data_IF_848205186403
#
_entry.id   IF_848205186403
#
_cell.length_a   1.000
_cell.length_b   1.000
_cell.length_c   1.000
_cell.angle_alpha   90.00
_cell.angle_beta   90.00
_cell.angle_gamma   90.00
#
_symmetry.space_group_name_H-M   'P 1'
#
loop_
_entity.id
_entity.type
_entity.pdbx_description
1 polymer ?
#
# COMPACT_ATOMS: atom_id res chain seq x y z
N UNK A 1 -1.05 9.64 -12.10
CA UNK A 1 -0.06 9.90 -12.81
C UNK A 1 -0.46 9.52 -13.79
N UNK A 2 0.23 7.85 -13.70
CA UNK A 2 -0.13 7.11 -15.43
C UNK A 2 -2.12 7.20 -16.32
N UNK A 3 -2.56 7.11 -14.56
CA UNK A 3 -4.13 6.80 -15.34
C UNK A 3 -4.30 8.08 -15.55
N UNK A 4 -4.00 9.14 -15.15
CA UNK A 4 -4.61 10.91 -15.75
C UNK A 4 -3.85 10.63 -16.60
N UNK A 5 -2.76 10.84 -17.21
CA UNK A 5 -1.89 11.44 -18.72
C UNK A 5 -2.38 10.26 -19.69
N UNK A 6 -2.68 9.15 -19.40
CA UNK A 6 -2.93 8.35 -20.62
C UNK A 6 -4.65 8.25 -20.83
N UNK A 7 -5.41 8.73 -20.25
CA UNK A 7 -7.21 8.77 -20.22
C UNK A 7 -7.51 10.28 -19.83
N UNK A 8 -6.67 10.96 -19.46
CA UNK A 8 -6.86 12.40 -19.50
C UNK A 8 -8.34 12.36 -18.34
N UNK A 9 -8.68 11.66 -17.67
CA UNK A 9 -9.47 11.82 -16.72
C UNK A 9 -9.66 11.92 -15.35
N UNK A 10 -10.53 13.22 -15.00
CA UNK A 10 -9.92 13.63 -13.54
C UNK A 10 -11.24 13.12 -12.56
N UNK A 11 -12.28 12.46 -13.28
CA UNK A 11 -13.28 12.07 -12.22
C UNK A 11 -13.26 10.48 -12.15
N UNK A 12 -13.69 9.69 -11.12
CA UNK A 12 -13.29 8.58 -10.77
C UNK A 12 -14.74 7.91 -11.07
N UNK A 13 -15.79 8.75 -11.23
CA UNK A 13 -16.48 8.28 -12.53
C UNK A 13 -16.46 7.29 -14.04
N UNK A 14 -15.67 7.98 -14.02
CA UNK A 14 -14.55 8.13 -15.67
C UNK A 14 -13.73 6.57 -16.08
N UNK A 15 -13.48 5.67 -14.36
CA UNK A 15 -12.46 4.66 -14.66
C UNK A 15 -13.15 3.56 -15.01
N UNK A 16 -14.63 3.65 -14.73
CA UNK A 16 -15.33 2.55 -15.00
C UNK A 16 -14.80 1.37 -16.09
N UNK A 17 -14.47 0.43 -15.37
CA UNK A 17 -13.51 -0.58 -16.49
C UNK A 17 -12.76 -0.40 -17.60
N UNK A 18 -11.81 1.01 -16.57
CA UNK A 18 -10.91 1.12 -17.03
C UNK A 18 -9.64 -0.13 -16.63
N UNK A 19 -9.48 -1.09 -16.17
CA UNK A 19 -8.51 -2.21 -15.83
C UNK A 19 -8.30 -3.12 -16.69
N UNK A 20 -9.85 -2.99 -17.79
CA UNK A 20 -9.91 -4.17 -19.08
C UNK A 20 -8.40 -3.25 -19.78
N UNK A 21 -8.42 -1.93 -20.03
CA UNK A 21 -7.36 -0.92 -20.62
C UNK A 21 -6.04 -1.14 -20.62
N UNK A 22 -5.64 -0.64 -19.30
CA UNK A 22 -4.77 -0.53 -18.97
C UNK A 22 -4.33 -1.68 -17.32
N UNK A 23 -4.71 -2.85 -17.58
CA UNK A 23 -4.34 -4.06 -16.61
C UNK A 23 -3.13 -4.28 -15.99
N UNK A 24 -2.28 -3.73 -16.65
CA UNK A 24 -0.63 -3.42 -15.44
C UNK A 24 -0.66 -3.02 -14.28
N UNK A 25 -0.79 -1.34 -15.03
CA UNK A 25 -1.00 -0.04 -14.09
C UNK A 25 -2.65 -0.06 -13.06
N UNK A 26 -3.58 -0.58 -13.11
CA UNK A 26 -4.17 -1.08 -12.10
C UNK A 26 -4.03 -2.54 -10.96
N UNK A 27 -3.24 -3.50 -12.04
CA UNK A 27 -2.89 -4.13 -11.14
C UNK A 27 -1.56 -4.05 -10.12
N UNK A 28 -0.37 -3.03 -10.45
CA UNK A 28 0.02 -2.16 -9.54
C UNK A 28 -0.96 -1.33 -8.43
N UNK A 29 -1.75 -0.81 -8.80
CA UNK A 29 -2.39 0.27 -8.10
C UNK A 29 -3.19 -0.71 -6.93
N UNK A 30 -3.59 -1.65 -6.83
CA UNK A 30 -4.14 -2.86 -5.98
C UNK A 30 -3.38 -3.06 -5.76
N UNK A 31 -2.23 -3.81 -6.14
CA UNK A 31 -1.12 -3.76 -5.06
C UNK A 31 -0.75 -3.15 -3.84
N UNK A 32 -0.76 -1.85 -4.35
CA UNK A 32 -0.41 -0.56 -4.14
C UNK A 32 -1.38 -0.44 -2.91
N UNK A 33 -2.78 -0.51 -3.29
CA UNK A 33 -3.69 0.18 -1.96
C UNK A 33 -4.52 -0.99 -1.09
N UNK A 34 -4.01 -2.68 -1.61
CA UNK A 34 -3.89 -3.32 -0.61
C UNK A 34 -3.08 -3.29 0.79
N UNK A 35 -1.74 -3.03 0.05
CA UNK A 35 -0.72 -2.43 1.03
C UNK A 35 -0.89 -1.29 2.03
N UNK A 36 -1.53 -0.05 1.11
CA UNK A 36 -2.01 0.63 2.28
C UNK A 36 -3.15 0.43 3.23
N UNK A 37 -3.89 -0.33 3.07
CA UNK A 37 -5.10 -1.00 3.55
C UNK A 37 -4.66 -2.05 4.48
N UNK A 38 -3.65 -2.57 4.71
CA UNK A 38 -2.62 -3.51 5.38
C UNK A 38 -3.54 -4.89 5.42
N UNK A 39 -3.45 -5.25 4.05
CA UNK A 39 -3.69 -6.64 3.86
C UNK A 39 -2.35 -7.53 4.28
N UNK A 40 -2.89 -8.68 4.83
CA UNK A 40 -1.42 -9.28 5.11
C UNK A 40 -0.26 -9.78 4.10
N UNK A 41 -0.35 -9.60 2.91
CA UNK A 41 0.68 -10.01 2.17
C UNK A 41 1.19 -9.36 1.47
N UNK A 42 1.80 -8.11 1.99
CA UNK A 42 2.21 -6.58 1.30
C UNK A 42 2.27 -6.31 2.51
N UNK A 43 4.06 -5.54 2.50
CA UNK A 43 4.80 -4.62 3.24
C UNK A 43 3.98 -3.47 4.38
N UNK A 44 3.02 -3.23 3.68
CA UNK A 44 2.19 -1.95 4.19
C UNK A 44 1.44 -2.19 5.57
N UNK A 45 1.19 -3.81 5.96
CA UNK A 45 0.61 -4.29 6.78
C UNK A 45 1.89 -4.00 7.98
N UNK A 46 2.61 -5.14 7.78
CA UNK A 46 3.76 -4.84 8.47
C UNK A 46 4.29 -3.65 9.44
N UNK A 47 4.34 -3.04 8.71
CA UNK A 47 4.58 -1.27 9.24
C UNK A 47 3.10 -0.91 10.26
N UNK A 48 2.17 -1.04 9.56
CA UNK A 48 0.89 -0.91 10.84
C UNK A 48 0.84 -1.52 11.86
N UNK A 49 0.90 -3.30 12.03
CA UNK A 49 0.95 -4.11 13.06
C UNK A 49 2.42 -3.67 13.97
N UNK A 50 3.23 -3.45 13.44
CA UNK A 50 4.77 -2.93 14.47
C UNK A 50 4.00 -1.56 15.56
N UNK A 51 3.49 -0.86 14.57
CA UNK A 51 2.54 0.57 15.33
C UNK A 51 1.54 0.21 15.92
N UNK A 52 0.88 -0.93 15.90
CA UNK A 52 0.01 -1.11 16.38
C UNK A 52 0.31 -1.83 17.80
N UNK A 53 1.05 -2.83 17.70
CA UNK A 53 1.51 -3.40 19.04
C UNK A 53 2.81 -2.29 19.97
N UNK A 54 3.27 -1.81 19.34
CA UNK A 54 3.91 -0.68 20.13
C UNK A 54 3.06 0.54 20.71
N UNK A 55 1.96 0.99 20.61
CA UNK A 55 0.54 1.84 20.82
C UNK A 55 0.02 0.97 21.88
N UNK A 56 0.10 -0.24 22.27
CA UNK A 56 -0.44 -1.18 23.01
C UNK A 56 0.69 -1.15 24.12
N UNK A 57 1.74 -1.71 23.87
CA UNK A 57 2.37 -2.01 25.05
C UNK A 57 2.88 -0.85 25.47
N UNK A 58 2.82 0.78 24.91
CA UNK A 58 2.74 2.10 25.67
C UNK A 58 1.70 2.71 26.67
N UNK A 59 0.57 1.49 26.19
CA UNK A 59 -1.13 2.33 26.74
C UNK A 59 -1.63 2.68 25.98
N UNK A 60 -1.53 3.35 25.03
CA UNK A 60 -1.80 4.84 24.23
C UNK A 60 -2.95 4.14 23.40
N UNK A 61 -4.28 4.39 23.83
CA UNK A 61 -5.39 3.85 23.35
C UNK A 61 -5.69 4.95 21.67
N UNK A 62 -5.67 6.26 21.80
CA UNK A 62 -6.00 7.31 21.00
C UNK A 62 -5.09 6.87 19.64
N UNK A 63 -3.67 6.58 19.65
CA UNK A 63 -2.81 6.42 18.39
C UNK A 63 -3.07 5.16 17.49
N UNK A 64 -3.77 4.40 18.62
CA UNK A 64 -4.81 3.40 18.25
C UNK A 64 -5.78 2.93 17.08
N UNK A 65 -6.49 3.85 17.36
CA UNK A 65 -7.60 4.01 17.28
C UNK A 65 -7.85 4.92 15.94
N UNK A 66 -6.84 5.87 15.52
CA UNK A 66 -6.50 6.63 14.85
C UNK A 66 -5.71 5.94 13.67
N UNK A 67 -5.28 4.95 14.00
CA UNK A 67 -3.91 3.83 12.91
C UNK A 67 -5.19 2.99 12.35
N UNK A 68 -6.24 2.29 13.21
CA UNK A 68 -6.99 1.71 12.59
C UNK A 68 -8.00 2.49 11.59
N UNK A 69 -8.43 3.87 11.87
CA UNK A 69 -9.25 4.34 11.49
C UNK A 69 -8.83 4.97 9.92
N UNK A 70 -7.12 5.29 9.83
CA UNK A 70 -6.48 5.55 8.89
C UNK A 70 -6.54 4.28 7.78
N UNK A 71 -6.14 2.91 7.97
CA UNK A 71 -6.83 1.95 7.65
C UNK A 71 -8.51 1.55 7.25
N UNK A 72 -9.16 1.87 7.70
CA UNK A 72 -10.15 1.71 7.84
C UNK A 72 -11.18 2.69 6.25
N UNK A 73 -10.46 4.10 6.41
CA UNK A 73 -10.63 5.22 5.56
C UNK A 73 -9.61 4.90 4.06
N UNK A 74 -8.54 3.87 4.45
CA UNK A 74 -7.91 4.17 3.05
C UNK A 74 -8.67 2.73 2.29
N UNK A 75 -9.43 1.62 2.75
CA UNK A 75 -10.19 0.81 2.38
C UNK A 75 -11.79 1.67 1.53
N UNK A 76 -12.11 2.42 2.47
CA UNK A 76 -13.04 3.11 1.90
C UNK A 76 -12.78 3.82 0.27
N UNK A 77 -11.72 4.46 0.73
CA UNK A 77 -11.57 5.02 -0.64
C UNK A 77 -11.08 4.54 -1.71
N UNK A 78 -9.99 3.50 -1.70
CA UNK A 78 -9.49 2.60 -2.57
C UNK A 78 -10.03 1.48 -2.98
N UNK A 79 -10.62 0.41 -2.42
CA UNK A 79 -11.90 -0.62 -3.05
C UNK A 79 -12.65 -0.52 -3.81
N UNK A 80 -13.91 1.12 -3.75
CA UNK A 80 -14.67 1.78 -4.77
C UNK A 80 -14.02 1.66 -6.18
N UNK A 81 -12.84 2.16 -5.75
CA UNK A 81 -12.28 2.56 -7.37
C UNK A 81 -11.55 1.53 -7.90
N UNK A 82 -10.68 0.31 -7.50
CA UNK A 82 -11.13 -1.05 -8.09
C UNK A 82 -11.74 -1.88 -8.21
N UNK A 83 -13.01 -1.93 -7.10
CA UNK A 83 -14.32 -2.62 -7.69
C UNK A 83 -14.95 -2.10 -9.10
N UNK A 84 -14.91 -0.52 -9.14
CA UNK A 84 -14.93 0.48 -10.38
C UNK A 84 -14.41 -0.24 -11.70
N UNK A 85 -13.64 0.26 -11.41
CA UNK A 85 -12.61 -0.52 -12.74
C UNK A 85 -12.28 -1.86 -13.02
N UNK A 86 -12.83 -2.71 -12.53
CA UNK A 86 -12.39 -4.10 -12.92
C UNK A 86 -13.61 -4.54 -13.17
N UNK A 87 -14.83 -4.36 -11.89
CA UNK A 87 -16.64 -4.75 -12.18
C UNK A 87 -17.15 -4.01 -13.29
N UNK A 88 -17.27 -2.90 -13.62
CA UNK A 88 -18.33 -2.06 -14.38
C UNK A 88 -17.92 -2.18 -15.87
N UNK A 89 -18.63 -2.56 -16.38
CA UNK A 89 -18.66 -2.27 -18.10
C UNK A 89 -18.12 -0.62 -18.30
N UNK A 90 -16.80 -0.85 -19.12
CA UNK A 90 -16.13 0.33 -19.68
C UNK A 90 -17.05 1.04 -20.43
N UNK A 91 -16.87 2.29 -20.55
CA UNK A 91 -17.61 3.30 -21.57
C UNK A 91 -16.68 2.67 -22.70
N UNK A 92 -17.74 3.64 -24.09
CA UNK A 92 -17.54 3.60 -25.44
C UNK A 92 -15.93 4.74 -25.44
N UNK A 93 -15.83 5.43 -24.85
CA UNK A 93 -14.86 6.67 -24.59
C UNK A 93 -13.68 5.69 -23.89
N UNK A 94 -13.38 4.71 -24.10
CA UNK A 94 -12.26 3.84 -23.23
C UNK A 94 -11.49 3.07 -24.58
N UNK A 95 -12.61 2.55 -25.38
CA UNK A 95 -11.99 2.05 -26.65
C UNK A 95 -10.91 3.10 -27.68
N UNK A 96 -9.92 2.34 -27.92
CA UNK A 96 -8.66 2.79 -28.66
C UNK A 96 -7.46 3.53 -27.55
N UNK A 97 -7.81 3.31 -26.35
CA UNK A 97 -7.11 3.99 -25.79
C UNK A 97 -6.20 2.05 -25.54
N UNK A 98 -4.73 2.45 -24.89
CA UNK A 98 -4.00 0.89 -24.40
C UNK A 98 -3.52 1.36 -23.43
N UNK A 99 -2.67 0.35 -22.72
CA UNK A 99 -1.68 0.45 -21.55
C UNK A 99 -1.05 2.52 -21.36
N UNK A 100 -0.97 2.63 -20.65
CA UNK A 100 0.32 3.87 -20.09
C UNK A 100 1.60 3.34 -20.98
N UNK A 101 2.42 4.32 -21.20
CA UNK A 101 3.48 4.59 -21.98
C UNK A 101 4.26 3.61 -20.78
N UNK A 102 4.86 2.52 -21.44
CA UNK A 102 6.24 1.66 -20.42
C UNK A 102 7.20 2.80 -19.86
N UNK A 103 7.47 3.69 -20.17
CA UNK A 103 8.17 4.48 -19.39
C UNK A 103 7.89 4.67 -18.00
N UNK A 104 6.71 4.73 -17.78
CA UNK A 104 5.75 5.15 -16.66
C UNK A 104 5.11 3.67 -15.80
N UNK A 105 4.98 2.35 -16.33
CA UNK A 105 4.33 1.25 -15.99
C UNK A 105 5.66 0.99 -15.64
N UNK A 106 6.82 0.81 -16.07
CA UNK A 106 8.24 -0.25 -15.75
C UNK A 106 8.29 0.53 -14.27
N UNK A 107 8.36 1.57 -13.59
CA UNK A 107 8.48 2.22 -12.14
C UNK A 107 7.40 1.67 -11.77
N UNK A 108 6.11 1.52 -12.00
CA UNK A 108 4.85 1.27 -11.30
C UNK A 108 4.77 0.27 -10.65
N UNK A 109 4.95 -0.94 -11.91
CA UNK A 109 5.06 -1.98 -11.44
C UNK A 109 6.28 -2.70 -10.48
N UNK A 110 7.53 -2.01 -10.79
CA UNK A 110 8.87 -2.79 -10.36
C UNK A 110 8.30 -2.36 -8.86
N UNK A 111 8.08 -0.70 -8.42
CA UNK A 111 7.85 -0.68 -7.01
C UNK A 111 6.34 -1.74 -6.35
N UNK A 112 5.23 -1.96 -7.46
CA UNK A 112 4.62 -2.80 -6.46
C UNK A 112 5.11 -4.37 -6.54
N UNK A 113 6.17 -4.43 -7.27
CA UNK A 113 6.70 -5.88 -7.41
C UNK A 113 7.21 -5.62 -6.03
N UNK A 114 8.63 -4.83 -6.03
CA UNK A 114 9.31 -4.65 -5.05
C UNK A 114 8.73 -4.81 -3.72
N UNK A 115 7.31 -3.67 -3.56
CA UNK A 115 6.66 -3.95 -2.16
C UNK A 115 5.96 -4.75 -1.87
N UNK A 116 6.03 -5.86 -2.63
CA UNK A 116 5.10 -7.53 -2.40
C UNK A 116 6.38 -8.31 -2.08
N UNK A 117 7.14 -8.39 -2.84
CA UNK A 117 8.86 -8.73 -2.17
C UNK A 117 9.09 -8.48 -1.14
N UNK A 118 9.15 -7.32 -0.68
CA UNK A 118 9.17 -6.83 0.99
C UNK A 118 8.42 -7.35 1.92
N UNK A 119 7.01 -7.29 1.25
CA UNK A 119 5.88 -8.04 2.38
C UNK A 119 6.15 -9.40 2.59
N UNK A 120 7.02 -10.48 1.34
CA UNK A 120 6.69 -11.82 1.70
C UNK A 120 7.81 -12.26 2.47
N UNK A 121 8.89 -11.21 2.15
CA UNK A 121 10.25 -11.90 3.32
C UNK A 121 10.75 -10.25 3.74
N UNK A 122 9.81 -10.17 5.33
CA UNK A 122 10.18 -9.02 5.96
C UNK A 122 11.40 -9.47 6.97
N UNK A 123 11.49 -10.49 6.47
CA UNK A 123 13.12 -11.25 7.18
C UNK A 123 14.13 -10.62 7.00
N UNK A 124 14.54 -9.59 5.80
CA UNK A 124 15.83 -9.08 5.86
C UNK A 124 15.58 -7.74 6.45
N UNK A 125 13.97 -7.06 6.82
CA UNK A 125 14.39 -6.03 7.36
C UNK A 125 14.20 -5.79 9.17
N UNK A 126 14.15 -7.10 9.18
CA UNK A 126 13.44 -7.39 11.15
C UNK A 126 14.60 -7.62 11.75
N UNK A 127 15.54 -8.49 10.92
CA UNK A 127 16.95 -8.54 10.83
C UNK A 127 17.69 -7.35 11.55
N UNK A 128 17.37 -5.70 10.81
CA UNK A 128 18.47 -4.89 11.32
C UNK A 128 17.64 -4.22 12.85
N UNK A 129 16.04 -4.48 12.34
CA UNK A 129 15.81 -3.88 13.78
C UNK A 129 15.92 -4.86 15.51
N UNK A 130 16.41 -5.96 15.04
CA UNK A 130 16.54 -7.07 15.65
C UNK A 130 17.86 -6.44 16.48
N UNK A 131 18.93 -6.08 15.19
CA UNK A 131 20.37 -5.40 16.23
C UNK A 131 20.13 -4.10 16.75
N UNK A 132 19.45 -3.14 16.23
CA UNK A 132 19.02 -2.00 16.97
C UNK A 132 18.19 -2.18 18.46
N UNK A 133 17.29 -3.60 18.74
CA UNK A 133 17.00 -3.34 19.65
C UNK A 133 17.64 -4.03 21.04
N UNK A 134 18.53 -4.85 20.34
CA UNK A 134 19.99 -5.96 21.08
C UNK A 134 20.77 -4.76 21.35
N UNK A 135 21.22 -3.47 21.15
CA UNK A 135 21.85 -2.64 21.40
C UNK A 135 21.28 -1.59 22.07
N UNK A 136 20.38 -1.02 21.83
CA UNK A 136 19.08 -0.46 22.83
C UNK A 136 19.17 -1.22 24.06
N UNK A 137 18.85 -2.44 24.25
CA UNK A 137 18.44 -3.05 25.60
C UNK A 137 19.48 -3.11 26.32
N UNK A 138 21.43 -3.02 25.66
CA UNK A 138 22.77 -2.93 26.08
C UNK A 138 22.51 -1.86 26.72
N UNK A 139 22.15 -1.04 26.48
CA UNK A 139 22.64 0.46 26.07
C UNK A 139 20.99 1.12 27.78
N UNK A 140 19.95 1.06 27.69
CA UNK A 140 19.41 0.95 28.87
C UNK A 140 19.33 -0.37 29.77
N UNK A 141 19.81 -1.44 29.87
CA UNK A 141 20.57 -2.28 30.80
C UNK A 141 21.79 -1.46 31.28
N UNK A 142 22.69 -1.62 30.72
CA UNK A 142 24.03 -1.09 31.20
C UNK A 142 23.69 0.75 32.17
N UNK A 143 22.64 1.37 31.63
CA UNK A 143 22.24 2.23 32.20
C UNK A 143 21.39 2.10 33.41
N UNK A 144 21.42 1.39 34.25
CA UNK A 144 20.30 1.38 35.58
C UNK A 144 20.78 1.48 36.57
N UNK A 145 22.08 2.28 36.35
CA UNK A 145 22.27 3.43 37.90
C UNK A 145 21.92 4.88 37.12
N UNK A 146 20.70 5.16 36.99
CA UNK A 146 19.87 6.41 37.93
C UNK A 146 18.27 6.48 37.92
#
# INVERSE_FOLDING_TARGET
GAIYVNLHKDSISQLDGAAKVMPWTFAAFTIGAMGLTGIPPINGFFSKWTLALGTIEAGQWIPLGLLILSGLMNAGYFFPIVARAYFKPGGDDLEGHGEANPWMVVPLVSTAVLSVIFGLFPNAFVHVLDLATVIMEQIFDAGGVL
#
